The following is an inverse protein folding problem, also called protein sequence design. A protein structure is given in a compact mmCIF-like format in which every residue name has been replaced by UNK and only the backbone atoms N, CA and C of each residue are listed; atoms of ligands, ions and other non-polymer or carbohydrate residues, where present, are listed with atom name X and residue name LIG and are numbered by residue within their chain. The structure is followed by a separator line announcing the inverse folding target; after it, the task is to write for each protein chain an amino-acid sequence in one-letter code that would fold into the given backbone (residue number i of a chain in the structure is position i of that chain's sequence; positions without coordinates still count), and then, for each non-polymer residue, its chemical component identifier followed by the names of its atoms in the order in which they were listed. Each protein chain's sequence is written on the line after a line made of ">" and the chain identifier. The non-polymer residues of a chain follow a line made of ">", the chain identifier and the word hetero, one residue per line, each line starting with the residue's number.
data_IF_458158950888
#
_entry.id   IF_458158950888
#
_cell.length_a   1.000
_cell.length_b   1.000
_cell.length_c   1.000
_cell.angle_alpha   90.00
_cell.angle_beta   90.00
_cell.angle_gamma   90.00
#
_symmetry.space_group_name_H-M   'P 1'
#
loop_
_entity.id
_entity.type
_entity.pdbx_description
1 polymer ?
#
# COMPACT_ATOMS: atom_id res chain seq x y z
N UNK A 1 69.00 -5.06 44.39
CA UNK A 1 67.90 -4.26 44.45
C UNK A 1 67.01 -3.20 43.65
N UNK A 2 67.79 -3.29 42.61
CA UNK A 2 67.39 -2.00 41.18
C UNK A 2 66.03 -2.37 40.55
N UNK A 3 65.71 -4.04 40.37
CA UNK A 3 64.81 -4.44 39.04
C UNK A 3 63.13 -3.98 40.79
N UNK A 4 62.88 -4.02 41.59
CA UNK A 4 62.04 -3.80 42.19
C UNK A 4 61.41 -2.68 41.80
N UNK A 5 61.96 -1.77 42.10
CA UNK A 5 61.52 -0.69 41.85
C UNK A 5 60.58 -0.25 40.54
N UNK A 6 61.53 -0.83 39.56
CA UNK A 6 61.37 -0.68 38.02
C UNK A 6 60.38 -1.36 38.04
N UNK A 7 59.74 -2.68 38.63
CA UNK A 7 58.59 -3.30 38.49
C UNK A 7 57.91 -2.46 39.00
N UNK A 8 57.73 -2.14 39.82
CA UNK A 8 56.44 -1.45 40.48
C UNK A 8 56.42 0.07 39.78
N UNK A 9 57.33 0.86 39.33
CA UNK A 9 56.67 1.79 38.41
C UNK A 9 55.76 1.31 37.28
N UNK A 10 56.66 0.15 36.38
CA UNK A 10 55.66 -0.12 35.37
C UNK A 10 54.49 -0.59 35.90
N UNK A 11 54.17 -1.70 36.99
CA UNK A 11 52.93 -1.73 37.46
C UNK A 11 52.12 -0.80 37.81
N UNK A 12 52.57 0.35 38.25
CA UNK A 12 51.44 1.68 38.19
C UNK A 12 51.11 2.12 37.51
N UNK A 13 52.31 2.61 36.28
CA UNK A 13 51.96 3.23 34.48
C UNK A 13 50.78 1.86 33.89
N UNK A 14 51.00 0.69 34.17
CA UNK A 14 50.30 -0.18 33.14
C UNK A 14 48.59 -0.21 34.03
N UNK A 15 48.63 -0.03 35.61
CA UNK A 15 47.00 0.12 36.24
C UNK A 15 46.25 1.91 35.75
N UNK A 16 47.20 2.43 35.47
CA UNK A 16 46.96 3.86 35.11
C UNK A 16 46.87 3.68 33.88
N UNK A 17 47.01 2.71 32.67
CA UNK A 17 46.43 2.63 31.20
C UNK A 17 45.46 2.22 31.52
N UNK A 18 45.06 0.79 31.69
CA UNK A 18 44.07 -0.22 32.28
C UNK A 18 43.05 0.71 32.69
N UNK A 19 42.93 1.86 33.87
CA UNK A 19 42.08 2.53 34.07
C UNK A 19 41.41 4.10 33.08
N UNK A 20 42.15 4.23 32.08
CA UNK A 20 42.18 5.21 31.02
C UNK A 20 41.06 4.31 29.86
N UNK A 21 42.11 3.34 29.38
CA UNK A 21 41.50 3.01 28.32
C UNK A 21 39.71 1.86 29.25
N UNK A 22 39.64 1.98 30.46
CA UNK A 22 38.06 1.49 31.22
C UNK A 22 37.56 2.35 30.90
N UNK A 23 37.95 3.51 31.40
CA UNK A 23 36.82 5.38 31.01
C UNK A 23 36.94 5.81 30.13
N UNK A 24 37.91 5.36 28.52
CA UNK A 24 37.56 5.37 27.18
C UNK A 24 36.07 4.77 27.13
N UNK A 25 36.21 3.55 27.21
CA UNK A 25 35.29 1.93 27.14
C UNK A 25 34.02 2.52 26.85
N UNK A 26 33.86 3.48 28.30
CA UNK A 26 32.05 3.55 29.18
C UNK A 26 31.82 4.74 28.47
N UNK A 27 32.95 5.57 27.63
CA UNK A 27 32.27 6.91 27.32
C UNK A 27 32.26 6.65 25.57
N UNK A 28 32.47 5.65 25.22
CA UNK A 28 32.58 5.39 23.86
C UNK A 28 31.10 4.44 23.48
N UNK A 29 30.71 3.51 24.45
CA UNK A 29 29.75 2.88 24.73
C UNK A 29 28.53 3.59 25.19
N UNK A 30 28.70 4.76 25.66
CA UNK A 30 27.54 5.62 26.07
C UNK A 30 27.08 6.43 24.52
N UNK A 31 28.40 6.81 24.47
CA UNK A 31 27.91 7.78 22.60
C UNK A 31 27.25 6.96 21.71
N UNK A 32 28.25 5.70 21.90
CA UNK A 32 27.46 4.86 20.79
C UNK A 32 25.77 4.64 21.01
N UNK A 33 25.26 4.34 22.46
CA UNK A 33 23.76 4.36 22.36
C UNK A 33 23.57 5.55 22.18
N UNK A 34 23.63 6.42 22.08
CA UNK A 34 23.05 8.21 22.20
C UNK A 34 22.98 8.03 20.56
N UNK A 35 24.20 7.60 19.70
CA UNK A 35 23.58 7.29 18.30
C UNK A 35 22.65 6.59 17.81
N UNK A 36 22.88 5.72 18.67
CA UNK A 36 22.05 4.61 18.31
C UNK A 36 20.50 5.08 18.50
N UNK A 37 20.35 5.54 19.39
CA UNK A 37 18.78 6.57 19.87
C UNK A 37 18.62 7.52 18.64
N UNK A 38 19.42 8.17 18.23
CA UNK A 38 19.11 8.60 17.44
C UNK A 38 18.74 8.91 16.34
N UNK A 39 19.64 7.05 15.35
CA UNK A 39 19.07 6.72 14.52
C UNK A 39 17.75 6.14 14.36
N UNK A 40 17.10 5.79 15.73
CA UNK A 40 16.02 4.93 15.36
C UNK A 40 15.35 5.93 15.42
N UNK A 41 15.36 7.02 16.23
CA UNK A 41 14.16 8.28 16.40
C UNK A 41 13.60 8.74 14.76
N UNK A 42 14.88 9.22 13.91
CA UNK A 42 15.50 9.40 12.33
C UNK A 42 14.42 8.28 11.93
N UNK A 43 14.62 7.38 12.12
CA UNK A 43 14.15 5.71 11.01
C UNK A 43 12.86 5.81 11.79
N UNK A 44 11.48 6.07 12.96
CA UNK A 44 10.81 6.17 13.01
C UNK A 44 10.09 7.54 12.64
N UNK A 45 10.79 8.35 12.59
CA UNK A 45 10.28 9.70 11.83
C UNK A 45 10.14 9.33 10.07
N UNK A 46 11.14 9.14 9.64
CA UNK A 46 10.91 8.90 8.01
C UNK A 46 9.70 8.08 7.90
N UNK A 47 9.89 6.78 9.08
CA UNK A 47 8.41 5.72 8.67
C UNK A 47 7.36 6.19 8.56
N UNK A 48 7.21 7.55 9.26
CA UNK A 48 5.89 8.26 9.63
C UNK A 48 5.38 9.02 8.13
N UNK A 49 6.86 9.82 8.12
CA UNK A 49 6.44 10.62 7.00
C UNK A 49 6.24 10.16 5.48
N UNK A 50 6.95 8.73 5.40
CA UNK A 50 6.58 7.99 3.97
C UNK A 50 5.14 7.24 4.65
N UNK A 51 4.74 7.07 5.72
CA UNK A 51 3.05 6.86 5.73
C UNK A 51 2.34 7.30 5.41
N UNK A 52 2.65 9.22 5.93
CA UNK A 52 1.71 9.81 5.54
C UNK A 52 1.52 10.30 3.93
N UNK A 53 2.79 10.02 3.32
CA UNK A 53 2.81 10.43 2.03
C UNK A 53 2.04 9.35 0.82
N UNK A 54 2.13 8.03 1.56
CA UNK A 54 1.37 7.18 1.30
C UNK A 54 0.45 7.08 1.08
N UNK A 55 -0.37 7.29 2.27
CA UNK A 55 -1.87 8.27 2.65
C UNK A 55 -2.46 8.85 1.50
N UNK A 56 -1.51 10.07 1.58
CA UNK A 56 -2.20 10.65 0.69
C UNK A 56 -1.61 10.89 -1.23
N UNK A 57 -1.02 9.82 -1.06
CA UNK A 57 -1.05 9.10 -2.75
C UNK A 57 -2.24 8.13 -2.71
N UNK A 58 -2.70 7.29 -1.70
CA UNK A 58 -3.69 6.56 -1.89
C UNK A 58 -5.01 7.41 -2.17
N UNK A 59 -5.47 8.41 -1.24
CA UNK A 59 -6.36 9.40 -1.52
C UNK A 59 -6.53 9.79 -2.91
N UNK A 60 -5.24 10.04 -3.54
CA UNK A 60 -5.60 10.64 -5.04
C UNK A 60 -5.87 10.15 -6.08
N UNK A 61 -5.41 8.26 -5.75
CA UNK A 61 -6.04 7.16 -6.83
C UNK A 61 -7.67 7.84 -7.18
N UNK A 62 -7.34 7.45 -8.51
CA UNK A 62 -8.67 7.26 -9.23
C UNK A 62 -9.03 5.86 -9.69
N UNK A 63 -10.32 5.83 -9.12
CA UNK A 63 -11.01 4.82 -9.23
C UNK A 63 -11.74 4.18 -10.82
N UNK A 64 -11.41 3.02 -11.14
CA UNK A 64 -11.54 2.78 -12.66
C UNK A 64 -11.62 1.36 -12.44
N UNK A 65 -12.92 0.81 -13.69
CA UNK A 65 -12.84 -0.57 -13.89
C UNK A 65 -11.28 -0.73 -14.05
N UNK A 66 -11.72 -2.79 -14.05
CA UNK A 66 -11.19 -3.46 -14.12
C UNK A 66 -10.37 -3.47 -15.14
N UNK A 67 -10.77 -3.06 -16.88
CA UNK A 67 -11.10 -3.83 -17.92
C UNK A 67 -9.99 -1.90 -18.10
N UNK A 68 -10.19 -0.86 -17.70
CA UNK A 68 -8.99 0.20 -17.88
C UNK A 68 -8.19 0.06 -17.22
N UNK A 69 -7.74 -0.74 -15.84
CA UNK A 69 -6.70 -1.08 -15.21
C UNK A 69 -5.54 -2.14 -16.41
N UNK A 70 -6.57 -2.95 -16.82
CA UNK A 70 -5.55 -4.09 -17.56
C UNK A 70 -5.45 -3.76 -18.43
N UNK A 71 -5.94 -2.19 -19.22
CA UNK A 71 -5.61 -1.75 -20.80
C UNK A 71 -4.11 -0.84 -20.32
N UNK A 72 -4.40 -0.53 -19.05
CA UNK A 72 -3.09 0.42 -18.74
C UNK A 72 -1.61 -0.61 -18.69
N UNK A 73 -1.96 -1.84 -18.07
CA UNK A 73 -0.97 -2.75 -17.97
C UNK A 73 -0.06 -2.96 -19.11
N UNK A 74 -1.37 -3.25 -19.82
CA UNK A 74 -0.82 -4.01 -21.43
C UNK A 74 0.23 -2.83 -22.45
N UNK A 75 -0.35 -1.63 -21.85
CA UNK A 75 0.58 -0.42 -22.44
C UNK A 75 2.22 -0.72 -22.10
N UNK A 76 2.57 -1.24 -21.36
CA UNK A 76 3.79 -1.51 -20.28
C UNK A 76 4.61 -0.34 -20.38
N UNK A 77 4.02 1.03 -20.13
CA UNK A 77 4.58 2.04 -19.66
C UNK A 77 5.35 2.28 -18.35
N UNK A 78 6.65 1.76 -18.45
CA UNK A 78 7.56 1.37 -17.67
C UNK A 78 8.44 2.43 -17.09
N UNK A 79 8.46 3.16 -17.98
CA UNK A 79 9.29 4.55 -18.30
C UNK A 79 9.15 5.73 -17.51
N UNK A 80 8.91 5.89 -16.14
CA UNK A 80 8.84 7.11 -15.68
C UNK A 80 8.05 7.82 -16.39
N UNK A 81 7.98 9.59 -15.80
CA UNK A 81 7.01 10.23 -15.68
C UNK A 81 6.92 10.93 -17.08
N UNK A 82 7.54 11.38 -17.87
CA UNK A 82 7.78 11.64 -19.12
C UNK A 82 6.74 10.90 -19.82
N UNK A 83 7.50 9.15 -20.23
CA UNK A 83 6.68 8.57 -21.32
C UNK A 83 5.26 8.23 -21.19
N UNK A 84 4.73 8.13 -19.36
CA UNK A 84 3.55 8.13 -19.35
C UNK A 84 2.62 9.71 -19.45
N UNK A 85 3.18 10.88 -20.00
CA UNK A 85 2.74 11.93 -20.39
C UNK A 85 2.49 12.49 -21.59
N UNK A 86 3.56 11.90 -22.37
CA UNK A 86 3.32 11.71 -23.85
C UNK A 86 2.51 10.62 -24.57
N UNK A 87 2.17 9.52 -23.52
CA UNK A 87 1.41 8.34 -23.61
C UNK A 87 -0.37 9.18 -23.29
N UNK A 88 -0.39 9.63 -22.38
CA UNK A 88 -1.60 10.18 -21.77
C UNK A 88 -1.96 11.73 -23.05
N UNK A 89 -1.20 12.14 -23.70
CA UNK A 89 -1.60 13.29 -24.72
C UNK A 89 -1.68 12.74 -26.26
N UNK A 90 -1.14 11.25 -26.40
CA UNK A 90 -1.30 10.29 -27.85
C UNK A 90 -2.50 9.85 -27.47
N UNK A 91 -3.35 9.37 -26.29
CA UNK A 91 -4.26 8.52 -26.11
C UNK A 91 -5.43 9.82 -26.60
N UNK A 92 -5.16 11.25 -25.85
CA UNK A 92 -6.00 11.93 -26.02
C UNK A 92 -6.16 12.57 -27.25
N UNK A 93 -5.49 13.18 -28.23
CA UNK A 93 -5.24 13.68 -29.44
C UNK A 93 -5.37 13.22 -30.74
N UNK A 94 -4.94 11.60 -30.36
CA UNK A 94 -4.93 10.71 -31.91
C UNK A 94 -6.46 10.20 -32.15
N UNK A 95 -6.59 9.93 -32.89
CA UNK A 95 -8.40 9.82 -33.87
C UNK A 95 -8.69 8.10 -33.42
N UNK A 96 -9.48 7.61 -32.77
CA UNK A 96 -9.51 6.52 -32.11
C UNK A 96 -8.89 5.36 -33.22
N UNK A 97 -9.54 5.75 -34.66
CA UNK A 97 -9.11 4.76 -35.83
C UNK A 97 -7.61 4.37 -35.91
N UNK A 98 -6.64 5.10 -35.02
CA UNK A 98 -5.47 5.31 -35.10
C UNK A 98 -4.86 4.02 -33.80
N UNK A 99 -5.60 4.35 -32.73
CA UNK A 99 -5.04 3.78 -31.22
C UNK A 99 -5.63 2.55 -31.59
N UNK A 100 -4.24 1.86 -30.92
CA UNK A 100 -4.21 0.53 -30.27
C UNK A 100 -5.93 -0.06 -29.53
N UNK A 101 -6.24 -1.19 -29.51
CA UNK A 101 -7.51 -1.29 -28.10
C UNK A 101 -6.89 -1.08 -26.96
N UNK A 102 -6.07 -1.53 -26.40
CA UNK A 102 -5.74 -0.90 -25.17
C UNK A 102 -5.91 0.91 -24.77
N UNK A 103 -5.22 1.92 -26.03
CA UNK A 103 -5.42 2.97 -25.89
C UNK A 103 -6.87 3.50 -25.80
N UNK A 104 -7.79 2.52 -26.61
CA UNK A 104 -9.25 2.97 -27.20
C UNK A 104 -10.18 2.88 -26.09
N UNK A 105 -9.14 1.78 -24.63
CA UNK A 105 -9.80 0.97 -23.84
C UNK A 105 -10.33 2.53 -22.39
N UNK A 106 -9.26 3.04 -22.82
CA UNK A 106 -8.95 4.12 -22.04
C UNK A 106 -9.54 5.42 -22.47
N UNK A 107 -9.74 5.71 -23.56
CA UNK A 107 -10.11 6.50 -24.22
C UNK A 107 -11.38 7.27 -24.10
N UNK A 108 -12.05 5.76 -24.26
CA UNK A 108 -13.48 5.70 -23.98
C UNK A 108 -13.71 5.82 -22.36
N UNK A 109 -13.13 5.66 -21.43
CA UNK A 109 -13.12 5.36 -19.94
C UNK A 109 -13.27 7.32 -19.81
N UNK A 110 -11.61 7.48 -20.17
CA UNK A 110 -11.88 9.19 -19.71
C UNK A 110 -12.39 10.03 -20.40
N UNK A 111 -12.92 9.87 -21.88
CA UNK A 111 -13.32 10.99 -22.90
C UNK A 111 -12.14 12.04 -23.34
N UNK A 112 -12.94 12.93 -23.23
CA UNK A 112 -12.01 14.36 -23.05
C UNK A 112 -11.29 14.61 -22.09
N UNK A 113 -11.80 14.17 -20.67
CA UNK A 113 -11.02 14.66 -19.72
C UNK A 113 -9.49 14.39 -19.95
N UNK A 114 -8.17 15.29 -20.20
CA UNK A 114 -7.29 15.20 -19.72
C UNK A 114 -6.27 15.18 -18.58
N UNK A 115 -6.99 16.21 -17.69
CA UNK A 115 -6.88 16.41 -16.84
C UNK A 115 -6.83 14.66 -15.75
N UNK A 116 -8.33 14.25 -15.69
CA UNK A 116 -8.55 12.88 -14.86
C UNK A 116 -7.62 11.78 -15.45
N UNK A 117 -6.91 11.49 -17.20
CA UNK A 117 -6.40 11.26 -17.31
C UNK A 117 -4.48 11.10 -16.99
N UNK A 118 -4.63 12.80 -16.71
CA UNK A 118 -2.89 12.90 -16.23
C UNK A 118 -3.12 12.35 -15.41
N UNK A 119 -4.15 12.30 -14.24
CA UNK A 119 -3.92 12.02 -12.59
C UNK A 119 -3.66 10.21 -12.61
N UNK A 120 -4.63 9.82 -13.38
CA UNK A 120 -4.63 8.78 -13.53
C UNK A 120 -3.12 7.45 -13.96
N UNK A 121 -2.27 8.73 -14.66
CA UNK A 121 -1.20 8.26 -14.68
C UNK A 121 0.08 8.28 -13.92
N UNK A 122 -0.43 10.01 -13.36
CA UNK A 122 0.67 9.99 -12.39
C UNK A 122 0.62 9.43 -11.30
N UNK A 123 -0.92 9.85 -10.51
CA UNK A 123 -1.15 9.24 -9.12
C UNK A 123 -1.32 8.04 -8.89
N UNK A 124 -1.74 7.22 -10.47
CA UNK A 124 -2.12 5.74 -9.96
C UNK A 124 -4.04 5.61 -9.79
N UNK A 125 -3.61 4.15 -10.00
CA UNK A 125 -5.88 4.36 -9.72
C UNK A 125 -5.88 2.83 -8.52
N UNK A 126 -6.98 3.11 -8.06
CA UNK A 126 -8.09 1.87 -7.73
C UNK A 126 -8.69 1.05 -8.51
N UNK A 127 -8.81 -0.12 -8.21
CA UNK A 127 -9.69 -0.69 -9.67
C UNK A 127 -11.32 -0.91 -8.21
N UNK A 128 -12.25 -0.70 -9.03
CA UNK A 128 -14.05 -0.34 -8.78
C UNK A 128 -13.98 -1.85 -8.50
N UNK A 129 -14.07 -2.63 -7.17
CA UNK A 129 -14.48 -4.12 -6.82
C UNK A 129 -15.98 -3.82 -7.13
N UNK A 130 -16.24 -4.68 -8.40
CA UNK A 130 -17.82 -4.98 -8.44
C UNK A 130 -18.52 -5.26 -7.22
N UNK A 131 -19.70 -4.02 -6.70
CA UNK A 131 -20.43 -4.43 -5.78
C UNK A 131 -20.88 -6.04 -5.44
N UNK A 132 -20.54 -6.40 -4.41
CA UNK A 132 -20.55 -8.22 -3.67
C UNK A 132 -22.24 -7.51 -4.08
N UNK A 133 -22.96 -8.22 -4.70
CA UNK A 133 -24.41 -8.78 -4.44
C UNK A 133 -24.40 -9.33 -2.86
N UNK A 134 -24.88 -8.44 -2.40
CA UNK A 134 -25.38 -8.91 -0.76
C UNK A 134 -25.43 -10.56 -0.70
N UNK A 135 -24.90 -11.68 -0.16
CA UNK A 135 -25.62 -12.87 -0.10
C UNK A 135 -27.07 -13.37 0.45
N UNK A 136 -27.50 -12.04 0.62
CA UNK A 136 -29.05 -11.67 0.89
C UNK A 136 -29.61 -11.03 -0.02
N UNK A 137 -29.07 -10.58 -1.21
CA UNK A 137 -29.64 -10.24 -2.92
C UNK A 137 -30.00 -11.38 -3.40
N UNK A 138 -29.17 -12.30 -3.34
CA UNK A 138 -29.08 -13.32 -4.26
C UNK A 138 -29.71 -14.73 -4.02
N UNK A 139 -29.46 -14.73 -2.41
CA UNK A 139 -31.04 -15.46 -1.77
C UNK A 139 -32.16 -14.84 -2.27
N UNK A 140 -32.50 -13.55 -2.16
CA UNK A 140 -33.93 -13.03 -2.41
C UNK A 140 -34.15 -13.37 -4.21
N UNK A 141 -33.23 -13.34 -5.09
CA UNK A 141 -33.65 -13.40 -6.47
C UNK A 141 -33.78 -14.87 -6.78
N UNK A 142 -33.00 -15.70 -6.11
CA UNK A 142 -33.22 -17.17 -5.92
C UNK A 142 -34.21 -17.84 -5.54
N UNK A 143 -35.23 -17.37 -4.31
CA UNK A 143 -36.60 -17.44 -3.51
C UNK A 143 -37.74 -17.03 -4.75
N UNK A 144 -37.67 -15.89 -5.10
CA UNK A 144 -38.49 -15.41 -6.11
C UNK A 144 -38.50 -16.38 -7.42
N UNK A 145 -37.78 -17.01 -7.64
CA UNK A 145 -37.55 -18.11 -8.64
C UNK A 145 -38.00 -19.62 -8.08
N UNK A 146 -38.18 -19.68 -7.02
CA UNK A 146 -38.56 -21.23 -6.38
C UNK A 146 -40.32 -21.59 -7.20
N UNK A 147 -40.77 -23.07 -7.35
CA UNK A 147 -42.06 -23.13 -7.55
C UNK A 147 -42.79 -23.04 -6.22
N UNK A 148 -43.80 -22.91 -6.01
CA UNK A 148 -45.11 -22.69 -5.25
C UNK A 148 -44.57 -23.82 -4.28
N UNK A 149 -44.89 -25.05 -4.61
CA UNK A 149 -44.89 -26.01 -3.83
C UNK A 149 -43.47 -26.38 -2.71
N UNK A 150 -42.26 -25.19 -3.19
CA UNK A 150 -41.58 -25.25 -2.03
C UNK A 150 -40.75 -24.39 -0.93
N UNK A 151 -42.40 -23.51 -0.89
CA UNK A 151 -42.38 -22.38 0.02
C UNK A 151 -43.10 -23.08 1.43
N UNK A 152 -43.26 -24.46 1.73
CA UNK A 152 -43.09 -24.76 2.97
C UNK A 152 -41.95 -25.50 3.40
N UNK A 153 -41.03 -25.81 2.94
CA UNK A 153 -39.39 -26.37 3.09
C UNK A 153 -38.63 -24.88 3.96
N UNK A 154 -39.01 -23.76 2.84
CA UNK A 154 -38.53 -22.71 3.03
C UNK A 154 -38.87 -22.15 4.40
N UNK A 155 -40.14 -21.89 5.09
CA UNK A 155 -40.63 -21.47 6.33
C UNK A 155 -39.59 -22.31 7.08
N UNK A 156 -39.49 -23.58 6.94
CA UNK A 156 -38.95 -24.60 8.13
C UNK A 156 -37.87 -23.88 8.51
N UNK A 157 -36.83 -23.93 7.02
CA UNK A 157 -35.57 -23.77 7.16
C UNK A 157 -35.26 -22.08 7.45
N UNK A 158 -35.98 -21.03 6.95
CA UNK A 158 -35.87 -19.73 7.77
C UNK A 158 -36.36 -19.47 9.83
N UNK A 159 -37.06 -20.70 9.88
CA UNK A 159 -37.99 -20.73 11.19
C UNK A 159 -36.23 -20.94 11.93
N UNK A 160 -36.17 -22.55 11.55
CA UNK A 160 -34.82 -22.80 12.44
C UNK A 160 -33.52 -21.53 11.78
N UNK A 161 -33.09 -20.73 11.73
CA UNK A 161 -32.51 -19.88 11.09
C UNK A 161 -32.89 -18.37 12.28
N UNK A 162 -34.13 -18.22 12.70
CA UNK A 162 -35.03 -17.24 13.25
C UNK A 162 -35.05 -16.07 12.24
N UNK A 163 -35.12 -16.60 10.98
CA UNK A 163 -35.47 -15.10 9.96
C UNK A 163 -36.86 -15.61 9.35
N UNK A 164 -38.21 -15.64 10.07
CA UNK A 164 -39.10 -16.21 9.77
C UNK A 164 -40.13 -14.48 9.24
N UNK A 165 -39.27 -13.55 9.92
CA UNK A 165 -40.06 -12.68 9.96
C UNK A 165 -40.28 -11.42 8.58
N UNK A 166 -38.74 -12.18 7.58
CA UNK A 166 -38.03 -11.88 6.19
C UNK A 166 -39.01 -12.63 5.39
N UNK A 167 -40.72 -13.34 5.23
CA UNK A 167 -40.73 -13.51 3.97
C UNK A 167 -42.03 -12.21 3.83
N UNK A 168 -41.67 -12.53 2.75
CA UNK A 168 -42.46 -11.24 2.00
C UNK A 168 -44.13 -11.62 2.08
N UNK A 169 -44.92 -11.06 2.72
CA UNK A 169 -46.46 -11.20 2.87
C UNK A 169 -47.32 -11.22 2.07
#
# INVERSE_FOLDING_TARGET
>A
MVNNNILELRNRELEATVARLQAHTVIQAQNNRIAIERLADNIAQQSRELRELRAELDDRKIPVPREVADAFEALKLNDGAEATGEAALSIMTMPFGFLGEPAKVIKRHFGTNLYELMEFFVNGYTIEEPAEKSATEHIAEQLEQMPPDSMPLLVIALSGLGLSHKLPH
#
